data_IF_576698970265
#
_entry.id   IF_576698970265
#
_cell.length_a   1.000
_cell.length_b   1.000
_cell.length_c   1.000
_cell.angle_alpha   90.00
_cell.angle_beta   90.00
_cell.angle_gamma   90.00
#
_symmetry.space_group_name_H-M   'P 1'
#
loop_
_entity.id
_entity.type
_entity.pdbx_description
1 polymer ?
#
# COMPACT_ATOMS: atom_id res chain seq x y z
N UNK A 1 -10.86 1.05 -6.84
CA UNK A 1 -10.82 0.96 -5.33
C UNK A 1 -11.26 2.42 -5.05
N UNK A 2 -12.21 2.82 -5.01
CA UNK A 2 -13.37 4.12 -5.00
C UNK A 2 -13.07 4.71 -3.62
N UNK A 3 -12.85 3.94 -2.29
CA UNK A 3 -12.40 5.16 -1.05
C UNK A 3 -11.67 6.48 -1.21
N UNK A 4 -10.63 6.04 -1.70
CA UNK A 4 -9.35 7.65 -2.07
C UNK A 4 -10.63 9.03 -2.68
N UNK A 5 -11.36 7.77 -3.84
CA UNK A 5 -12.03 9.27 -4.76
C UNK A 5 -13.20 9.96 -4.10
N UNK A 6 -14.01 8.78 -3.15
CA UNK A 6 -14.88 9.68 -2.21
C UNK A 6 -14.30 10.36 -1.52
N UNK A 7 -13.49 9.86 -0.34
CA UNK A 7 -12.90 11.04 0.48
C UNK A 7 -12.62 11.91 -0.03
N UNK A 8 -11.43 12.09 -1.13
CA UNK A 8 -11.39 13.40 -1.71
C UNK A 8 -12.26 14.57 -2.18
N UNK A 9 -13.81 13.73 -2.97
CA UNK A 9 -14.84 14.27 -2.59
C UNK A 9 -15.52 14.90 -1.61
N UNK A 10 -15.59 14.13 -0.58
CA UNK A 10 -15.52 15.06 0.82
C UNK A 10 -14.81 15.89 1.21
N UNK A 11 -13.77 15.76 1.16
CA UNK A 11 -12.21 16.63 1.40
C UNK A 11 -12.59 17.99 0.81
N UNK A 12 -12.63 17.99 -0.43
CA UNK A 12 -13.21 19.43 -1.28
C UNK A 12 -14.42 19.69 -0.74
N UNK A 13 -15.38 18.88 -0.16
CA UNK A 13 -16.86 19.35 0.29
C UNK A 13 -16.64 20.30 1.88
N UNK A 14 -15.83 19.32 2.51
CA UNK A 14 -15.05 20.10 3.55
C UNK A 14 -14.91 21.61 3.90
N UNK A 15 -13.39 21.63 2.68
CA UNK A 15 -12.82 22.47 2.57
C UNK A 15 -13.57 23.72 1.92
N UNK A 16 -14.77 23.83 0.97
CA UNK A 16 -15.49 24.48 0.90
C UNK A 16 -16.19 25.12 1.49
N UNK A 17 -16.22 24.55 3.26
CA UNK A 17 -16.94 25.05 4.24
C UNK A 17 -16.64 25.68 4.82
N UNK A 18 -15.15 25.81 5.10
CA UNK A 18 -14.46 26.23 5.70
C UNK A 18 -13.19 27.62 4.84
N UNK A 19 -13.26 27.59 3.75
CA UNK A 19 -12.33 28.67 3.11
C UNK A 19 -13.05 28.36 1.59
N UNK A 20 -14.27 29.21 1.29
CA UNK A 20 -15.47 28.96 0.38
C UNK A 20 -14.67 29.64 -0.83
N UNK A 21 -13.84 30.92 -0.43
CA UNK A 21 -13.10 31.32 -1.41
C UNK A 21 -11.77 30.90 -2.52
N UNK A 22 -11.60 29.69 -1.60
CA UNK A 22 -10.12 29.12 -2.40
C UNK A 22 -11.13 27.34 -3.04
N UNK A 23 -12.07 26.70 -2.47
CA UNK A 23 -12.55 25.70 -2.54
C UNK A 23 -13.53 25.60 -3.13
N UNK A 24 -14.86 26.47 -3.25
CA UNK A 24 -16.08 26.30 -3.95
C UNK A 24 -16.51 26.64 -5.03
N UNK A 25 -15.13 26.81 -6.03
CA UNK A 25 -15.09 26.21 -7.38
C UNK A 25 -15.21 24.97 -7.74
N UNK A 26 -14.39 24.10 -6.75
CA UNK A 26 -13.79 22.76 -6.96
C UNK A 26 -15.24 22.01 -6.38
N UNK A 27 -16.13 22.38 -5.04
CA UNK A 27 -16.78 21.40 -4.79
C UNK A 27 -17.79 20.91 -5.65
N UNK A 28 -18.48 19.81 -5.65
CA UNK A 28 -18.61 19.28 -6.67
C UNK A 28 -19.33 17.89 -6.21
N UNK A 29 -20.59 17.44 -6.55
CA UNK A 29 -21.25 15.65 -6.19
C UNK A 29 -20.26 14.87 -6.29
N UNK A 30 -20.22 13.76 -5.09
CA UNK A 30 -19.25 13.01 -5.42
C UNK A 30 -19.66 11.90 -6.55
N UNK A 31 -19.19 11.54 -6.96
CA UNK A 31 -19.63 10.74 -8.34
C UNK A 31 -19.91 9.03 -8.13
N UNK A 32 -19.41 8.41 -6.55
CA UNK A 32 -19.26 7.31 -6.15
C UNK A 32 -20.60 7.46 -4.81
N UNK A 33 -21.67 6.41 -5.65
CA UNK A 33 -22.43 6.28 -4.62
C UNK A 33 -22.34 4.98 -3.43
N UNK A 34 -22.87 5.46 -2.34
CA UNK A 34 -22.58 4.69 -1.18
C UNK A 34 -22.59 2.76 -1.24
N UNK A 35 -23.40 2.42 -2.48
CA UNK A 35 -23.30 1.31 -2.71
C UNK A 35 -22.27 0.84 -3.04
N UNK A 36 -21.41 1.45 -4.59
CA UNK A 36 -19.98 1.27 -4.84
C UNK A 36 -19.19 0.74 -3.90
N UNK A 37 -19.53 1.28 -2.26
CA UNK A 37 -18.43 1.02 -1.29
C UNK A 37 -18.68 -0.59 -0.54
N UNK A 38 -19.68 -0.95 -1.24
CA UNK A 38 -20.28 -2.30 -0.16
C UNK A 38 -19.34 -3.14 -0.23
N UNK A 39 -18.91 -3.83 0.84
CA UNK A 39 -17.89 -5.17 0.77
C UNK A 39 -16.55 -5.17 0.65
N UNK A 40 -16.10 -3.29 0.70
CA UNK A 40 -14.29 -2.66 0.79
C UNK A 40 -14.35 -3.22 2.09
N UNK A 41 -15.25 -3.42 3.24
CA UNK A 41 -13.95 -3.74 4.61
C UNK A 41 -14.16 -5.17 4.42
N UNK A 42 -14.82 -6.36 3.40
CA UNK A 42 -14.25 -7.31 3.83
C UNK A 42 -13.19 -7.84 3.09
N UNK A 43 -13.09 -6.88 1.88
CA UNK A 43 -12.09 -7.37 1.04
C UNK A 43 -11.00 -7.07 1.36
N UNK A 44 -11.40 -5.66 2.05
CA UNK A 44 -9.92 -5.36 3.04
C UNK A 44 -8.90 -6.07 4.06
N UNK A 45 -10.07 -7.10 4.86
CA UNK A 45 -10.00 -7.80 5.66
C UNK A 45 -8.91 -8.70 4.95
N UNK A 46 -9.58 -9.71 3.69
CA UNK A 46 -9.38 -10.42 3.12
C UNK A 46 -7.63 -10.86 2.32
N UNK A 47 -7.53 -9.43 2.20
CA UNK A 47 -5.92 -8.83 1.89
C UNK A 47 -5.27 -8.90 2.97
N UNK A 48 -5.65 -8.08 3.61
CA UNK A 48 -4.63 -8.23 5.06
C UNK A 48 -4.65 -9.68 5.77
N UNK A 49 -5.30 -10.38 5.68
CA UNK A 49 -5.72 -12.21 5.85
C UNK A 49 -4.14 -13.00 4.90
N UNK A 50 -4.45 -12.50 3.83
CA UNK A 50 -3.77 -13.33 2.86
C UNK A 50 -1.76 -12.67 3.07
N UNK A 51 -2.21 -11.38 3.19
CA UNK A 51 -0.64 -10.79 3.83
C UNK A 51 -0.04 -11.46 5.00
N UNK A 52 -0.50 -11.23 6.18
CA UNK A 52 -0.55 -11.86 7.44
C UNK A 52 -0.39 -13.62 7.30
N UNK A 53 -1.11 -14.30 6.71
CA UNK A 53 -0.76 -15.68 6.14
C UNK A 53 0.69 -15.92 5.73
N UNK A 54 1.18 -15.14 4.28
CA UNK A 54 2.34 -15.29 3.62
C UNK A 54 3.10 -14.86 4.68
N UNK A 55 3.13 -13.71 5.34
CA UNK A 55 4.39 -13.29 6.13
C UNK A 55 4.59 -14.51 7.28
N UNK A 56 3.48 -15.36 8.16
CA UNK A 56 3.75 -15.97 8.93
C UNK A 56 4.35 -16.99 8.28
N UNK A 57 4.05 -17.65 6.92
CA UNK A 57 4.91 -18.87 6.24
C UNK A 57 5.89 -18.63 6.37
N UNK A 58 6.80 -17.16 5.85
CA UNK A 58 7.55 -16.79 4.67
C UNK A 58 8.81 -16.20 5.64
N UNK A 59 8.08 -15.66 6.73
CA UNK A 59 9.37 -15.12 7.95
C UNK A 59 10.43 -15.91 8.82
N UNK A 60 10.32 -17.32 9.15
CA UNK A 60 10.86 -18.14 9.81
C UNK A 60 11.67 -18.76 8.91
N UNK A 61 11.54 -18.22 7.29
CA UNK A 61 12.75 -18.54 6.34
C UNK A 61 13.98 -17.63 6.30
N UNK A 62 13.66 -16.35 6.36
CA UNK A 62 14.49 -14.98 6.41
C UNK A 62 15.71 -15.45 6.57
N UNK A 63 16.12 -15.91 8.14
CA UNK A 63 17.31 -16.07 8.29
C UNK A 63 17.89 -17.03 7.42
N UNK A 64 17.88 -17.97 6.61
CA UNK A 64 18.06 -19.00 5.64
C UNK A 64 18.10 -17.97 4.25
N UNK A 65 17.70 -17.65 4.11
CA UNK A 65 17.99 -16.75 2.95
C UNK A 65 18.91 -15.59 2.99
N UNK A 66 19.28 -14.86 4.20
CA UNK A 66 19.96 -14.08 4.55
C UNK A 66 21.79 -14.80 4.38
N UNK A 67 21.65 -15.78 5.48
CA UNK A 67 22.64 -16.70 5.15
C UNK A 67 23.17 -16.89 3.53
N UNK A 68 21.93 -17.56 2.82
CA UNK A 68 22.64 -17.80 1.11
C UNK A 68 22.86 -16.74 0.52
N UNK A 69 22.54 -15.36 0.76
CA UNK A 69 22.51 -14.26 0.18
C UNK A 69 24.05 -13.76 0.18
N UNK A 70 24.10 -13.96 1.68
CA UNK A 70 25.64 -13.62 2.78
C UNK A 70 27.02 -14.33 2.24
N UNK A 71 26.99 -15.38 1.54
CA UNK A 71 27.28 -16.72 1.58
C UNK A 71 27.94 -16.30 -0.19
N UNK A 72 26.72 -16.13 -1.05
CA UNK A 72 27.04 -15.96 -2.25
C UNK A 72 27.54 -14.88 -2.84
N UNK A 73 26.98 -13.52 -2.27
CA UNK A 73 27.98 -12.14 -2.09
C UNK A 73 29.22 -12.39 -1.66
N UNK A 74 29.77 -13.02 -0.45
CA UNK A 74 31.09 -13.37 0.25
C UNK A 74 31.98 -14.17 -1.16
N UNK A 75 31.54 -14.87 -1.32
CA UNK A 75 32.20 -16.02 -2.36
C UNK A 75 32.29 -14.95 -3.89
N UNK A 76 31.77 -14.29 -4.57
CA UNK A 76 31.46 -13.02 -5.33
C UNK A 76 32.73 -12.15 -5.50
N UNK A 77 32.20 -12.03 -3.87
CA UNK A 77 33.41 -10.77 -3.54
C UNK A 77 35.25 -11.18 -3.94
N UNK A 78 35.33 -12.00 -3.33
CA UNK A 78 36.37 -12.86 -3.26
C UNK A 78 36.86 -13.22 -4.68
N UNK A 79 36.17 -13.61 -5.76
CA UNK A 79 36.60 -13.95 -7.12
C UNK A 79 37.01 -13.15 -8.09
N UNK A 80 35.81 -11.71 -7.45
CA UNK A 80 36.51 -10.55 -8.12
C UNK A 80 37.80 -9.64 -7.65
N UNK A 81 37.92 -9.88 -6.43
CA UNK A 81 39.46 -9.63 -5.95
C UNK A 81 40.68 -10.51 -6.39
N UNK A 82 40.64 -11.48 -6.82
CA UNK A 82 41.36 -12.27 -7.26
C UNK A 82 41.61 -12.21 -8.72
N UNK A 83 40.52 -11.54 -9.85
CA UNK A 83 40.73 -11.19 -11.17
C UNK A 83 41.01 -9.23 -11.06
N UNK A 84 41.09 -8.87 -9.82
CA UNK A 84 41.92 -7.45 -10.07
C UNK A 84 43.39 -7.28 -9.96
#
# INVERSE_FOLDING_TARGET
>A
MLLPVRAFYMDIQSWALEEPQRWARWAAPCPIPPADLRGFGARRRRINERTADRVRQRQPLLPALVAHVEEHYSGRRVLFEAVR
#
